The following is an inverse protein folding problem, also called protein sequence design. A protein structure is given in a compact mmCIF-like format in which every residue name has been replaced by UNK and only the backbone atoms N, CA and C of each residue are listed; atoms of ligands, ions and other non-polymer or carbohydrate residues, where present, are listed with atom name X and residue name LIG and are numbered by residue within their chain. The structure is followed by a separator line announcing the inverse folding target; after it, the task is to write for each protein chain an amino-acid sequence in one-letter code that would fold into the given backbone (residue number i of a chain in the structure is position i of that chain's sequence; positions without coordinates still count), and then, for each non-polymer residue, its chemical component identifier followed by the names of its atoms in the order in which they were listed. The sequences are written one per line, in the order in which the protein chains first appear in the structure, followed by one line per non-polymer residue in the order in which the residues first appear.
data_IF_148169802490
#
_entry.id   IF_148169802490
#
_cell.length_a   1.000
_cell.length_b   1.000
_cell.length_c   1.000
_cell.angle_alpha   90.00
_cell.angle_beta   90.00
_cell.angle_gamma   90.00
#
_symmetry.space_group_name_H-M   'P 1'
#
loop_
_entity.id
_entity.type
_entity.pdbx_description
1 polymer ?
#
# COMPACT_ATOMS: atom_id res chain seq x y z
N UNK A 1 -23.27 -3.19 -29.09
CA UNK A 1 -22.26 -2.65 -27.51
C UNK A 1 -21.17 -2.74 -27.89
N UNK A 2 -20.46 -1.01 -27.62
CA UNK A 2 -18.77 -0.79 -27.56
C UNK A 2 -18.58 -1.26 -26.63
N UNK A 3 -17.42 -2.12 -26.35
CA UNK A 3 -16.76 -2.42 -24.88
C UNK A 3 -16.00 -1.30 -24.54
N UNK A 4 -15.95 -0.97 -23.22
CA UNK A 4 -15.23 -0.33 -23.16
C UNK A 4 -13.58 -0.72 -22.94
N UNK A 5 -12.49 0.49 -23.12
CA UNK A 5 -10.96 0.03 -23.30
C UNK A 5 -10.29 1.46 -22.88
N UNK A 6 -9.42 0.83 -21.74
CA UNK A 6 -8.18 1.87 -21.57
C UNK A 6 -6.77 1.90 -22.65
N UNK A 7 -6.70 2.63 -23.11
CA UNK A 7 -5.82 2.76 -24.13
C UNK A 7 -4.10 3.68 -23.31
N UNK A 8 -3.09 2.80 -23.30
CA UNK A 8 -2.16 3.72 -22.30
C UNK A 8 -1.07 3.69 -23.62
N UNK A 9 -0.04 4.68 -22.86
CA UNK A 9 1.40 4.54 -23.72
C UNK A 9 2.40 5.23 -22.29
N UNK A 10 3.39 4.62 -22.31
CA UNK A 10 4.99 5.07 -21.46
C UNK A 10 5.64 5.69 -22.51
N UNK A 11 6.57 6.81 -21.78
CA UNK A 11 8.00 7.69 -22.10
C UNK A 11 8.77 6.90 -21.36
N UNK A 12 9.65 6.24 -22.12
CA UNK A 12 11.20 5.21 -21.52
C UNK A 12 11.81 6.00 -22.20
N UNK A 13 13.06 5.87 -21.00
CA UNK A 13 14.49 6.21 -21.40
C UNK A 13 14.70 6.04 -22.43
N UNK A 14 16.00 6.77 -23.74
CA UNK A 14 16.31 6.88 -24.75
C UNK A 14 15.82 6.08 -25.75
N UNK A 15 13.99 5.61 -25.71
CA UNK A 15 13.03 5.53 -26.56
C UNK A 15 12.09 6.72 -26.48
N UNK A 16 11.83 7.47 -26.01
CA UNK A 16 10.52 8.02 -25.91
C UNK A 16 9.19 7.86 -25.60
N UNK A 17 8.52 7.75 -26.19
CA UNK A 17 6.75 7.94 -26.08
C UNK A 17 6.83 6.41 -27.41
N UNK A 18 6.28 5.34 -26.32
CA UNK A 18 5.44 4.41 -26.92
C UNK A 18 4.36 4.61 -28.04
N UNK A 19 3.73 4.11 -28.95
CA UNK A 19 2.32 3.74 -29.44
C UNK A 19 1.15 3.68 -27.95
N UNK A 20 0.42 4.32 -28.19
CA UNK A 20 -1.41 3.66 -27.58
C UNK A 20 -1.65 2.15 -27.89
N UNK A 21 -1.40 1.25 -26.76
CA UNK A 21 -1.93 0.10 -26.80
C UNK A 21 -3.35 -0.19 -25.79
N UNK A 22 -3.83 -1.22 -25.63
CA UNK A 22 -5.30 -1.60 -25.32
C UNK A 22 -4.90 -2.77 -24.14
N UNK A 23 -3.98 -3.57 -25.10
CA UNK A 23 -3.70 -4.95 -23.85
C UNK A 23 -2.17 -5.04 -24.00
N UNK A 24 -1.27 -5.79 -22.74
CA UNK A 24 -0.63 -6.24 -23.06
C UNK A 24 0.58 -4.94 -21.91
N UNK A 25 1.89 -5.09 -22.32
CA UNK A 25 2.75 -4.36 -21.82
C UNK A 25 2.78 -3.28 -22.07
N UNK A 26 2.90 -2.14 -21.87
CA UNK A 26 4.23 -0.33 -22.22
C UNK A 26 4.84 -0.67 -21.05
N UNK A 27 6.35 -0.40 -21.74
CA UNK A 27 7.95 0.29 -21.57
C UNK A 27 8.49 -1.34 -22.01
N UNK A 28 9.66 -1.62 -21.14
CA UNK A 28 10.47 -2.35 -21.44
C UNK A 28 11.03 -3.46 -20.77
N UNK A 29 10.96 -4.58 -20.35
CA UNK A 29 11.37 -5.68 -19.76
C UNK A 29 12.75 -6.13 -19.98
N UNK A 30 13.61 -6.02 -19.20
CA UNK A 30 15.00 -6.72 -18.93
C UNK A 30 15.82 -6.03 -20.43
N UNK A 31 15.18 -4.20 -20.29
CA UNK A 31 16.68 -3.60 -20.90
C UNK A 31 17.14 -2.69 -19.94
N UNK A 32 16.96 -2.95 -19.08
CA UNK A 32 17.12 -2.00 -17.72
C UNK A 32 16.79 -0.34 -18.20
N UNK A 33 15.74 0.17 -18.44
CA UNK A 33 15.27 1.21 -18.83
C UNK A 33 13.93 1.77 -17.81
N UNK A 34 13.98 3.19 -16.94
CA UNK A 34 13.80 4.04 -16.71
C UNK A 34 12.25 4.01 -17.85
N UNK A 35 10.54 3.88 -16.52
CA UNK A 35 9.57 4.39 -16.98
C UNK A 35 9.81 6.21 -16.62
N UNK A 36 9.35 7.13 -17.52
CA UNK A 36 9.83 8.62 -16.78
C UNK A 36 8.57 9.34 -17.29
N UNK A 37 7.65 8.89 -18.12
CA UNK A 37 6.22 9.00 -17.94
C UNK A 37 5.42 8.08 -18.33
N UNK A 38 3.67 8.56 -17.72
CA UNK A 38 2.53 7.66 -18.35
C UNK A 38 1.50 8.70 -18.97
N UNK A 39 0.71 8.24 -20.22
CA UNK A 39 -0.42 9.04 -20.47
C UNK A 39 -1.48 7.75 -20.93
N UNK A 40 -3.06 7.61 -19.90
CA UNK A 40 -3.92 6.92 -20.40
C UNK A 40 -5.29 7.43 -20.92
N UNK A 41 -5.90 6.91 -21.41
CA UNK A 41 -7.24 7.50 -21.59
C UNK A 41 -8.27 6.29 -21.56
N UNK A 42 -9.57 6.37 -21.58
CA UNK A 42 -10.62 5.60 -21.72
C UNK A 42 -11.23 5.73 -23.05
N UNK A 43 -11.69 4.80 -23.44
CA UNK A 43 -12.51 4.45 -24.94
C UNK A 43 -13.64 3.88 -23.90
N UNK A 44 -15.22 5.00 -23.58
CA UNK A 44 -15.90 4.59 -22.68
C UNK A 44 -16.83 3.94 -23.30
N UNK A 45 -17.11 3.23 -24.56
CA UNK A 45 -18.69 3.30 -24.92
C UNK A 45 -19.35 3.75 -24.82
N UNK A 46 -20.21 3.10 -24.20
CA UNK A 46 -21.90 3.71 -23.68
C UNK A 46 -21.86 4.63 -22.02
N UNK A 47 -20.29 4.22 -21.53
CA UNK A 47 -20.75 4.63 -20.22
C UNK A 47 -19.93 5.93 -19.88
N UNK A 48 -20.40 6.87 -18.94
CA UNK A 48 -19.64 8.00 -18.46
C UNK A 48 -18.70 8.09 -17.61
N UNK A 49 -17.68 8.58 -17.38
CA UNK A 49 -16.60 8.62 -16.32
C UNK A 49 -15.49 9.06 -16.91
N UNK A 50 -13.96 8.86 -16.15
CA UNK A 50 -13.07 8.87 -16.83
C UNK A 50 -11.95 8.18 -16.00
N UNK A 51 -10.82 7.68 -16.09
CA UNK A 51 -9.68 7.25 -15.77
C UNK A 51 -8.81 8.66 -15.29
N UNK A 52 -8.52 8.43 -13.98
CA UNK A 52 -7.46 9.27 -13.27
C UNK A 52 -6.58 8.06 -12.74
N UNK A 53 -5.27 9.07 -12.70
CA UNK A 53 -3.71 7.96 -12.24
C UNK A 53 -2.93 9.50 -11.82
N UNK A 54 -1.79 8.75 -10.87
CA UNK A 54 -0.88 9.56 -10.44
C UNK A 54 0.23 8.63 -10.05
N UNK A 55 1.49 9.40 -10.27
CA UNK A 55 2.86 7.92 -10.32
C UNK A 55 3.45 8.93 -9.39
N UNK A 56 4.28 8.20 -8.30
CA UNK A 56 5.71 8.40 -7.92
C UNK A 56 6.69 7.95 -8.44
N UNK A 57 7.68 10.04 -8.48
CA UNK A 57 8.06 10.17 -9.31
C UNK A 57 9.80 10.21 -8.05
N UNK A 58 10.92 10.15 -8.64
CA UNK A 58 12.08 10.09 -7.65
C UNK A 58 12.22 11.58 -7.46
N UNK A 59 12.87 11.50 -5.82
CA UNK A 59 13.01 12.86 -5.46
C UNK A 59 11.43 13.78 -5.51
N UNK A 60 10.67 13.63 -6.11
CA UNK A 60 9.44 14.66 -6.06
C UNK A 60 8.16 13.76 -5.28
N UNK A 61 8.17 12.57 -5.02
CA UNK A 61 6.88 11.72 -4.57
C UNK A 61 5.80 11.75 -5.25
N UNK A 62 4.40 11.35 -4.57
CA UNK A 62 3.31 11.46 -5.47
C UNK A 62 3.40 12.91 -5.74
N UNK A 63 2.61 12.16 -7.13
CA UNK A 63 2.09 13.72 -7.91
C UNK A 63 0.47 13.88 -7.57
N UNK A 64 -0.39 14.88 -8.13
CA UNK A 64 -1.48 14.69 -7.89
C UNK A 64 -2.25 14.27 -9.10
N UNK A 65 -3.62 13.32 -8.76
CA UNK A 65 -4.14 12.47 -9.90
C UNK A 65 -4.24 13.58 -10.93
N UNK A 66 -4.10 13.20 -11.80
CA UNK A 66 -4.59 13.59 -13.68
C UNK A 66 -5.73 12.29 -14.14
N UNK A 67 -5.94 13.40 -15.13
CA UNK A 67 -7.36 12.82 -15.96
C UNK A 67 -6.60 12.51 -16.94
N UNK A 68 -7.64 11.18 -17.56
CA UNK A 68 -7.58 11.11 -19.32
C UNK A 68 -6.36 11.97 -20.42
N UNK A 69 -5.68 11.12 -21.06
CA UNK A 69 -4.49 11.60 -21.99
C UNK A 69 -3.21 12.94 -21.18
N UNK A 70 -3.79 13.15 -19.81
CA UNK A 70 -2.89 14.20 -19.38
C UNK A 70 -1.86 13.46 -19.14
N UNK A 71 -0.35 14.08 -18.86
CA UNK A 71 0.90 13.86 -18.39
C UNK A 71 0.94 13.60 -17.01
N UNK A 72 1.61 11.96 -16.32
CA UNK A 72 1.81 11.88 -15.05
C UNK A 72 3.01 11.16 -15.26
N UNK A 73 4.09 12.38 -14.61
CA UNK A 73 5.55 11.72 -14.71
C UNK A 73 6.34 13.04 -15.12
N UNK A 74 7.79 13.11 -15.70
CA UNK A 74 8.20 13.88 -16.11
C UNK A 74 8.71 13.69 -17.73
N UNK A 75 8.98 14.17 -18.45
CA UNK A 75 10.02 14.57 -19.64
C UNK A 75 11.17 15.85 -19.51
N UNK A 76 12.21 14.75 -19.85
CA UNK A 76 13.40 15.67 -20.45
C UNK A 76 14.11 16.02 -18.88
N UNK A 77 13.49 15.47 -17.73
CA UNK A 77 14.28 15.50 -16.40
C UNK A 77 15.08 14.19 -16.28
N UNK A 78 15.07 12.89 -16.72
CA UNK A 78 15.55 12.00 -16.07
C UNK A 78 15.35 11.51 -15.04
N UNK A 79 14.13 11.62 -14.51
CA UNK A 79 13.37 11.11 -13.12
C UNK A 79 13.18 9.76 -13.33
N UNK A 80 12.90 8.23 -12.76
CA UNK A 80 12.26 7.80 -12.68
C UNK A 80 10.59 7.56 -12.53
N UNK A 81 9.83 6.95 -12.86
CA UNK A 81 8.89 6.60 -11.84
C UNK A 81 9.47 5.45 -10.81
N UNK A 82 8.63 5.34 -10.22
CA UNK A 82 8.53 4.62 -9.07
C UNK A 82 7.70 3.56 -8.45
N UNK A 83 6.12 4.22 -8.55
CA UNK A 83 5.36 3.38 -8.42
C UNK A 83 4.14 4.27 -9.26
N UNK A 84 2.56 3.72 -9.05
CA UNK A 84 1.24 4.43 -9.50
C UNK A 84 0.17 4.09 -9.15
N UNK A 85 -0.74 4.79 -8.54
CA UNK A 85 -2.07 4.55 -8.49
C UNK A 85 -2.87 4.94 -9.92
N UNK A 86 -3.85 4.08 -10.14
CA UNK A 86 -4.92 4.20 -11.23
C UNK A 86 -6.18 3.83 -10.58
N UNK A 87 -7.41 4.78 -10.81
CA UNK A 87 -8.88 4.08 -10.46
C UNK A 87 -9.58 5.33 -12.01
N UNK A 88 -11.15 4.56 -11.69
CA UNK A 88 -12.01 5.08 -12.63
C UNK A 88 -12.78 5.93 -11.54
N UNK A 89 -13.88 6.80 -12.35
CA UNK A 89 -14.26 7.96 -11.69
C UNK A 89 -15.37 7.99 -12.16
N UNK A 90 -16.55 8.46 -11.87
CA UNK A 90 -17.90 8.45 -12.62
C UNK A 90 -18.79 7.07 -12.75
N UNK A 91 -19.65 7.06 -13.62
CA UNK A 91 -20.65 5.71 -13.75
C UNK A 91 -19.83 4.27 -14.44
N UNK A 92 -19.01 4.78 -15.34
CA UNK A 92 -18.14 3.56 -15.24
C UNK A 92 -17.43 2.59 -14.29
N UNK A 93 -16.93 3.62 -12.80
CA UNK A 93 -16.57 2.99 -11.82
C UNK A 93 -17.68 1.66 -11.12
N UNK A 94 -18.85 1.90 -11.31
CA UNK A 94 -20.07 1.42 -10.92
C UNK A 94 -20.24 -0.41 -11.17
N UNK A 95 -19.57 -0.15 -12.32
CA UNK A 95 -19.57 -1.77 -13.91
C UNK A 95 -18.11 -2.35 -13.62
N UNK A 96 -17.33 -1.56 -13.56
CA UNK A 96 -15.42 -1.79 -13.46
C UNK A 96 -14.57 -1.61 -12.84
N UNK A 97 -14.01 -2.49 -12.68
CA UNK A 97 -12.70 -2.48 -11.88
C UNK A 97 -11.55 -2.45 -12.84
N UNK A 98 -10.57 -1.69 -12.45
CA UNK A 98 -9.05 -1.80 -13.15
C UNK A 98 -8.01 -1.79 -12.27
N UNK A 99 -7.20 -3.16 -12.84
CA UNK A 99 -6.52 -3.81 -12.67
C UNK A 99 -5.13 -3.33 -13.11
N UNK A 100 -3.83 -3.35 -12.21
CA UNK A 100 -2.42 -2.45 -13.07
C UNK A 100 -1.80 -3.44 -12.34
N UNK A 101 -0.64 -4.11 -12.95
CA UNK A 101 0.87 -4.62 -12.48
C UNK A 101 1.78 -4.09 -13.11
N UNK A 102 3.22 -3.98 -12.29
CA UNK A 102 4.38 -3.20 -12.82
C UNK A 102 5.51 -4.07 -12.78
N UNK A 103 6.71 -4.10 -13.49
CA UNK A 103 7.76 -4.28 -13.59
C UNK A 103 8.53 -3.51 -12.67
N UNK A 104 9.34 -3.65 -11.99
CA UNK A 104 9.95 -2.86 -11.14
C UNK A 104 11.40 -3.68 -11.26
N UNK A 105 12.82 -3.01 -11.27
CA UNK A 105 14.16 -3.47 -11.20
C UNK A 105 14.20 -4.25 -10.12
N UNK A 106 15.35 -5.21 -10.65
CA UNK A 106 15.26 -6.15 -9.81
C UNK A 106 14.48 -6.99 -9.08
N UNK A 107 13.01 -6.42 -9.17
CA UNK A 107 12.26 -7.45 -8.51
C UNK A 107 11.45 -7.99 -9.51
N UNK A 108 11.44 -7.70 -10.53
CA UNK A 108 10.18 -8.16 -12.11
C UNK A 108 8.88 -7.87 -11.73
N UNK A 109 7.79 -8.60 -12.04
CA UNK A 109 6.64 -8.37 -12.39
C UNK A 109 5.74 -8.25 -10.72
N UNK A 110 5.28 -7.24 -10.16
CA UNK A 110 4.96 -7.79 -9.05
C UNK A 110 3.09 -8.06 -9.39
N UNK A 111 2.76 -7.92 -7.95
CA UNK A 111 1.17 -8.71 -8.03
C UNK A 111 0.23 -7.34 -8.58
N UNK A 112 -0.77 -8.14 -8.81
CA UNK A 112 -1.64 -6.59 -9.29
C UNK A 112 -2.19 -5.82 -8.42
N UNK A 113 -2.41 -4.80 -8.38
CA UNK A 113 -3.15 -3.70 -7.76
C UNK A 113 -4.27 -3.29 -8.86
N UNK A 114 -5.28 -2.79 -7.80
CA UNK A 114 -6.92 -2.72 -8.02
C UNK A 114 -7.25 -1.73 -7.68
N UNK A 115 -8.00 -0.48 -8.34
CA UNK A 115 -8.83 0.85 -7.78
C UNK A 115 -8.20 1.72 -6.83
N UNK A 116 -6.71 2.13 -7.51
CA UNK A 116 -6.28 3.31 -6.39
C UNK A 116 -5.71 2.72 -5.90
N UNK A 117 -5.10 0.82 -5.33
CA UNK A 117 -4.17 0.64 -4.87
C UNK A 117 -2.54 1.07 -5.40
N UNK A 118 -1.72 1.66 -4.68
CA UNK A 118 0.11 1.26 -5.41
C UNK A 118 0.32 0.27 -5.69
N UNK A 119 1.09 0.36 -6.39
CA UNK A 119 1.59 -0.63 -7.60
C UNK A 119 3.32 0.17 -7.71
N UNK A 120 3.92 -0.86 -7.34
CA UNK A 120 5.67 -0.57 -7.41
C UNK A 120 5.91 -0.29 -6.14
N UNK A 121 7.03 1.04 -5.78
CA UNK A 121 7.88 1.03 -4.66
C UNK A 121 7.61 2.00 -4.16
N UNK A 122 7.87 2.90 -3.02
CA UNK A 122 8.10 4.11 -3.14
C UNK A 122 9.47 4.28 -1.74
N UNK A 123 10.57 5.06 -1.81
CA UNK A 123 11.71 5.61 -0.83
C UNK A 123 12.91 4.06 -1.42
N UNK A 124 12.06 3.23 -1.94
CA UNK A 124 13.63 1.66 -2.35
C UNK A 124 14.35 2.43 -3.52
N UNK A 125 13.96 3.52 -3.96
CA UNK A 125 15.15 3.75 -5.02
C UNK A 125 15.00 2.85 -6.23
N UNK A 126 14.15 2.11 -6.51
CA UNK A 126 13.72 1.15 -7.78
C UNK A 126 13.01 1.97 -8.64
N UNK A 127 13.18 1.71 -10.16
CA UNK A 127 12.49 2.45 -11.38
C UNK A 127 11.56 1.51 -11.49
N UNK A 128 10.15 1.80 -12.01
CA UNK A 128 9.76 1.22 -12.98
C UNK A 128 10.33 0.98 -14.40
N UNK A 129 10.05 -0.34 -14.81
CA UNK A 129 10.11 -0.68 -16.19
C UNK A 129 9.45 -0.95 -17.60
N UNK A 130 8.44 -1.81 -16.94
CA UNK A 130 7.22 -2.25 -17.76
C UNK A 130 5.73 -1.96 -17.00
N UNK A 131 4.40 -1.94 -17.69
CA UNK A 131 3.55 -1.39 -16.84
C UNK A 131 1.82 -2.97 -17.91
N UNK A 132 1.53 -3.57 -17.05
CA UNK A 132 0.43 -3.99 -17.51
C UNK A 132 -1.45 -3.27 -17.28
N UNK A 133 -2.12 -3.31 -17.83
CA UNK A 133 -3.23 -2.64 -17.33
C UNK A 133 -4.38 -3.52 -17.80
N UNK A 134 -5.40 -3.80 -17.18
CA UNK A 134 -6.96 -4.47 -17.83
C UNK A 134 -7.62 -3.88 -16.80
N UNK A 135 -8.74 -3.68 -18.23
CA UNK A 135 -10.18 -3.49 -17.47
C UNK A 135 -11.40 -4.40 -17.28
N UNK A 136 -11.62 -5.07 -15.94
CA UNK A 136 -12.41 -5.89 -15.89
C UNK A 136 -13.73 -5.52 -15.45
N UNK A 137 -14.77 -6.28 -16.19
CA UNK A 137 -16.27 -5.79 -16.04
C UNK A 137 -16.24 -7.03 -13.95
N UNK A 138 -17.15 -6.15 -13.45
CA UNK A 138 -17.00 -6.84 -11.76
C UNK A 138 -18.28 -7.70 -12.47
N UNK A 139 -17.95 -8.98 -11.48
CA UNK A 139 -18.42 -10.15 -12.12
C UNK A 139 -17.71 -10.82 -12.47
N UNK A 140 -16.97 -10.70 -13.18
CA UNK A 140 -15.76 -11.29 -14.41
C UNK A 140 -14.59 -11.74 -13.61
N UNK A 141 -13.77 -12.96 -14.40
CA UNK A 141 -12.62 -13.68 -13.50
C UNK A 141 -11.84 -12.41 -13.30
N UNK A 142 -10.91 -12.45 -12.46
CA UNK A 142 -10.50 -10.93 -11.80
C UNK A 142 -8.72 -11.91 -11.92
N UNK A 143 -7.53 -11.01 -12.15
CA UNK A 143 -6.10 -11.56 -12.06
C UNK A 143 -6.05 -12.32 -10.98
N UNK A 144 -5.08 -12.93 -11.04
CA UNK A 144 -4.47 -14.26 -9.86
C UNK A 144 -3.17 -12.99 -9.23
N UNK A 145 -2.29 -13.46 -7.83
CA UNK A 145 -1.76 -12.91 -7.59
C UNK A 145 -2.37 -11.15 -7.20
N UNK A 146 -2.96 -10.91 -5.96
CA UNK A 146 -3.32 -9.67 -6.10
C UNK A 146 -2.69 -8.89 -4.46
N UNK A 147 -1.68 -9.78 -3.98
CA UNK A 147 -1.51 -9.88 -2.53
C UNK A 147 -0.09 -8.89 -2.12
N UNK A 148 0.75 -8.70 -3.79
CA UNK A 148 2.00 -7.97 -3.09
C UNK A 148 2.03 -7.36 -4.39
N UNK A 149 1.83 -6.22 -4.85
CA UNK A 149 1.14 -4.67 -5.38
C UNK A 149 2.38 -3.70 -5.53
N UNK A 150 2.62 -3.91 -4.31
CA UNK A 150 3.56 -2.61 -3.47
C UNK A 150 4.41 -3.31 -2.59
N UNK A 151 5.98 -2.47 -3.02
CA UNK A 151 6.96 -2.69 -1.93
C UNK A 151 7.29 -1.70 -1.06
N UNK A 152 6.93 -1.90 -0.08
CA UNK A 152 7.26 -0.80 0.89
C UNK A 152 8.67 -0.80 1.59
N UNK A 153 9.23 -0.08 1.86
CA UNK A 153 10.98 0.17 1.93
C UNK A 153 10.72 -0.61 3.63
N UNK A 154 12.12 -1.21 3.67
CA UNK A 154 12.01 -2.02 5.25
C UNK A 154 12.07 -3.93 4.98
N UNK A 155 11.44 -4.21 6.02
CA UNK A 155 10.92 -5.21 6.02
C UNK A 155 9.75 -5.39 6.85
N UNK A 156 9.36 -4.14 7.95
CA UNK A 156 8.09 -4.62 8.50
C UNK A 156 7.01 -3.27 7.76
N UNK A 157 5.67 -3.58 7.40
CA UNK A 157 4.75 -2.35 7.47
C UNK A 157 3.53 -2.93 8.22
N UNK A 158 2.73 -1.67 8.92
CA UNK A 158 1.44 -1.55 9.36
C UNK A 158 0.49 -0.87 8.82
N UNK A 159 -0.53 -0.98 9.58
CA UNK A 159 -1.98 -0.11 9.67
C UNK A 159 -2.45 -0.31 10.34
N UNK A 160 -3.27 0.90 10.91
CA UNK A 160 -4.15 0.86 12.00
C UNK A 160 -5.58 1.58 11.47
N UNK A 161 -6.35 0.61 12.00
CA UNK A 161 -7.77 1.76 11.69
C UNK A 161 -8.28 2.20 13.14
N UNK A 162 -8.57 3.87 12.72
CA UNK A 162 -8.82 4.95 13.90
C UNK A 162 -10.40 5.57 13.92
N UNK A 163 -10.49 5.50 14.73
CA UNK A 163 -12.28 6.11 15.05
C UNK A 163 -12.30 7.13 14.08
N UNK A 164 -13.46 7.17 13.63
CA UNK A 164 -13.91 8.43 12.47
C UNK A 164 -12.99 8.60 11.40
N UNK A 165 -11.89 7.72 11.27
CA UNK A 165 -10.98 7.70 10.03
C UNK A 165 -11.11 6.39 9.37
N UNK A 166 -11.06 4.91 10.13
CA UNK A 166 -11.29 4.06 9.54
C UNK A 166 -9.90 3.48 9.05
N UNK A 167 -9.48 2.86 7.96
CA UNK A 167 -8.08 1.85 8.19
C UNK A 167 -7.27 2.81 7.57
N UNK A 168 -5.89 3.59 8.04
CA UNK A 168 -5.18 4.27 7.43
C UNK A 168 -4.34 3.37 6.57
N UNK A 169 -3.72 4.48 5.69
CA UNK A 169 -2.58 3.73 4.28
C UNK A 169 -1.43 3.03 5.29
N UNK A 170 -0.88 1.72 4.77
CA UNK A 170 -0.06 0.87 4.99
C UNK A 170 1.36 2.39 5.23
N UNK A 171 1.93 1.77 6.29
CA UNK A 171 3.69 2.44 6.51
C UNK A 171 4.53 1.38 7.01
N UNK A 172 5.50 1.91 7.13
CA UNK A 172 6.76 1.25 7.32
C UNK A 172 7.87 1.86 8.20
N UNK A 173 8.44 0.65 8.82
CA UNK A 173 9.78 1.15 9.45
C UNK A 173 9.86 2.48 10.84
N UNK A 174 9.01 2.40 11.91
CA UNK A 174 9.36 3.47 12.95
C UNK A 174 8.44 4.45 12.14
N UNK A 175 7.86 4.49 11.05
CA UNK A 175 6.48 5.95 10.76
C UNK A 175 5.72 5.69 11.85
N UNK A 176 4.77 6.67 11.83
CA UNK A 176 3.20 6.73 12.58
C UNK A 176 2.19 6.56 11.71
N UNK A 177 1.78 5.15 12.80
CA UNK A 177 -0.11 4.68 12.10
C UNK A 177 -0.68 5.29 13.70
N UNK A 178 -1.93 6.12 12.74
CA UNK A 178 -2.47 6.50 14.06
C UNK A 178 -2.39 7.94 13.83
N UNK A 179 -3.12 8.58 15.18
CA UNK A 179 -3.39 10.10 15.66
C UNK A 179 -2.87 10.35 16.84
N UNK A 180 -2.22 11.67 16.88
CA UNK A 180 -1.05 11.81 18.01
C UNK A 180 -2.08 13.25 18.60
N UNK A 181 -2.49 13.52 20.00
CA UNK A 181 -3.19 14.56 20.19
C UNK A 181 -4.98 15.10 19.24
N UNK A 182 -4.95 13.95 18.77
CA UNK A 182 -6.54 14.28 17.91
C UNK A 182 -7.92 13.52 19.19
N UNK A 183 -7.23 12.84 19.94
CA UNK A 183 -8.04 11.65 21.26
C UNK A 183 -8.47 10.68 20.10
N UNK A 184 -8.16 10.50 19.16
CA UNK A 184 -8.90 9.30 18.28
C UNK A 184 -8.12 8.12 19.10
N UNK A 185 -9.23 6.98 19.04
CA UNK A 185 -8.33 5.67 19.51
C UNK A 185 -8.41 4.74 18.56
N UNK A 186 -7.26 4.08 18.51
CA UNK A 186 -7.24 3.21 17.68
C UNK A 186 -7.89 1.74 18.29
N UNK A 187 -8.60 1.56 16.82
CA UNK A 187 -9.27 -0.01 16.73
C UNK A 187 -9.28 -0.86 16.86
N UNK A 188 -8.40 -1.43 15.78
CA UNK A 188 -7.73 -2.56 15.32
C UNK A 188 -6.22 -2.28 14.39
N UNK A 189 -5.07 -3.61 14.43
CA UNK A 189 -4.00 -3.38 13.68
C UNK A 189 -3.68 -4.36 12.86
N UNK A 190 -3.21 -4.32 11.89
CA UNK A 190 -2.27 -4.83 10.75
C UNK A 190 -0.84 -4.64 10.85
N UNK A 191 -0.37 -5.90 10.85
CA UNK A 191 1.61 -5.72 10.68
C UNK A 191 1.56 -7.08 10.13
N UNK A 192 2.45 -6.64 8.86
CA UNK A 192 3.47 -7.46 7.53
C UNK A 192 4.59 -7.45 7.48
N UNK A 193 5.21 -8.62 7.10
CA UNK A 193 6.43 -8.58 7.21
C UNK A 193 6.62 -8.15 4.92
N UNK A 194 7.65 -7.87 4.98
CA UNK A 194 8.28 -8.19 3.20
C UNK A 194 9.48 -7.51 3.35
N UNK A 195 10.41 -8.61 2.01
CA UNK A 195 11.30 -8.48 1.67
C UNK A 195 12.44 -9.02 2.60
N UNK A 196 12.16 -10.14 2.78
CA UNK A 196 12.73 -10.81 3.87
C UNK A 196 13.68 -11.65 3.45
N UNK A 197 14.72 -11.83 4.05
CA UNK A 197 16.47 -12.66 3.96
C UNK A 197 16.04 -13.92 4.38
N UNK A 198 15.32 -14.06 5.71
CA UNK A 198 14.82 -15.17 6.34
C UNK A 198 13.01 -15.67 6.44
N UNK A 199 12.85 -17.25 6.37
CA UNK A 199 11.47 -16.84 6.63
C UNK A 199 11.11 -16.88 7.81
N UNK A 200 9.64 -16.68 7.79
CA UNK A 200 8.90 -16.61 9.08
C UNK A 200 8.21 -15.75 9.10
N UNK A 201 7.25 -15.02 10.08
CA UNK A 201 6.21 -14.65 10.74
C UNK A 201 6.71 -13.27 11.28
N UNK A 202 5.56 -12.66 11.14
CA UNK A 202 5.28 -11.68 12.48
C UNK A 202 4.00 -11.82 13.06
N UNK A 203 3.94 -11.82 14.26
CA UNK A 203 3.17 -12.39 15.03
C UNK A 203 2.13 -11.25 16.68
N UNK A 204 1.15 -10.80 16.54
CA UNK A 204 0.43 -10.05 16.92
C UNK A 204 -0.42 -10.03 18.25
N UNK A 205 -0.65 -10.00 19.28
CA UNK A 205 -1.98 -9.73 20.08
C UNK A 205 -2.52 -8.00 20.40
N UNK A 206 -3.51 -7.74 20.49
CA UNK A 206 -3.88 -6.76 21.05
C UNK A 206 -4.85 -7.19 22.15
N UNK A 207 -4.41 -5.98 23.33
CA UNK A 207 -5.60 -5.94 23.96
C UNK A 207 -6.48 -4.79 24.39
N UNK A 208 -7.87 -5.68 24.55
CA UNK A 208 -9.11 -4.57 23.96
C UNK A 208 -10.34 -4.19 24.98
N UNK A 209 -10.41 -3.36 25.18
CA UNK A 209 -11.66 -2.65 26.25
C UNK A 209 -12.49 -3.76 26.38
N UNK A 210 -12.78 -4.40 27.24
CA UNK A 210 -13.82 -5.14 28.16
C UNK A 210 -13.32 -6.66 27.65
N UNK A 211 -12.69 -6.92 26.71
CA UNK A 211 -12.24 -8.32 26.34
C UNK A 211 -11.20 -8.54 26.48
N UNK A 212 -10.16 -8.24 26.76
CA UNK A 212 -8.78 -8.18 26.96
C UNK A 212 -8.04 -8.62 26.15
N UNK A 213 -6.73 -9.63 26.31
CA UNK A 213 -6.10 -9.72 25.22
C UNK A 213 -6.33 -11.11 24.06
N UNK A 214 -6.43 -10.88 22.82
CA UNK A 214 -7.00 -11.39 21.75
C UNK A 214 -5.79 -12.53 21.55
N UNK A 215 -6.25 -13.52 20.97
CA UNK A 215 -5.25 -14.51 20.52
C UNK A 215 -4.55 -14.43 19.43
N UNK A 216 -3.40 -14.59 18.97
CA UNK A 216 -2.16 -14.20 18.31
C UNK A 216 -2.45 -14.00 16.58
N UNK A 217 -2.24 -12.87 16.09
CA UNK A 217 -2.82 -12.90 14.48
C UNK A 217 -0.96 -12.82 13.59
N UNK A 218 -1.39 -13.25 12.57
CA UNK A 218 0.11 -13.29 11.49
C UNK A 218 -0.42 -12.38 10.46
N UNK A 219 0.73 -11.90 10.13
CA UNK A 219 1.31 -11.47 8.57
C UNK A 219 -0.07 -10.66 7.65
N UNK A 220 -0.62 -9.69 8.09
CA UNK A 220 -1.76 -9.06 7.73
C UNK A 220 -3.23 -8.97 8.04
N UNK A 221 -3.00 -10.13 8.78
CA UNK A 221 -4.31 -10.62 9.71
C UNK A 221 -5.06 -9.54 10.38
N UNK A 222 -6.13 -8.93 10.78
CA UNK A 222 -6.46 -8.07 11.69
C UNK A 222 -6.59 -8.63 13.07
N UNK A 223 -6.17 -7.53 13.87
CA UNK A 223 -6.16 -7.99 15.33
C UNK A 223 -6.43 -6.67 15.90
N UNK A 224 -7.84 -6.96 16.71
CA UNK A 224 -8.34 -5.48 17.22
C UNK A 224 -10.00 -5.92 17.16
N UNK A 225 -11.20 -4.66 17.03
CA UNK A 225 -12.44 -4.99 16.76
C UNK A 225 -12.41 -3.86 15.31
N UNK A 226 -13.33 -3.73 14.47
CA UNK A 226 -13.72 -3.04 13.55
C UNK A 226 -15.09 -2.56 14.16
N UNK A 227 -15.29 -1.15 13.95
CA UNK A 227 -16.66 -0.72 14.13
C UNK A 227 -17.48 -1.29 15.34
N UNK A 228 -16.69 -1.57 16.35
CA UNK A 228 -17.72 -2.18 18.17
C UNK A 228 -16.88 -0.90 18.97
N UNK A 229 -16.83 0.32 18.08
CA UNK A 229 -16.44 1.15 19.22
C UNK A 229 -15.30 0.76 20.46
N UNK A 230 -14.82 0.02 20.40
CA UNK A 230 -13.66 -0.23 21.34
C UNK A 230 -12.25 -0.26 21.28
N UNK A 231 -11.96 0.33 22.29
CA UNK A 231 -10.48 1.08 21.97
C UNK A 231 -9.30 -0.25 22.48
N UNK A 232 -8.44 -0.10 21.71
CA UNK A 232 -6.77 -1.01 22.21
C UNK A 232 -6.15 -0.29 23.34
N UNK A 233 -5.65 -0.65 23.75
CA UNK A 233 -5.12 -0.61 25.66
C UNK A 233 -3.45 -0.79 25.44
N UNK A 234 -3.48 -2.11 24.91
CA UNK A 234 -2.09 -2.49 25.19
C UNK A 234 -2.14 -3.61 23.84
N UNK A 235 -0.33 -3.35 23.37
CA UNK A 235 -0.12 -4.32 21.86
C UNK A 235 0.66 -5.54 22.17
N UNK A 236 1.26 -6.42 21.60
CA UNK A 236 2.46 -7.19 21.81
C UNK A 236 2.65 -7.66 20.55
N UNK A 237 4.28 -7.68 20.14
CA UNK A 237 4.28 -8.16 18.72
C UNK A 237 5.73 -8.99 18.78
N UNK A 238 5.84 -10.19 17.90
CA UNK A 238 7.03 -10.87 18.18
C UNK A 238 7.37 -11.15 16.75
N UNK A 239 8.08 -11.80 16.64
CA UNK A 239 8.90 -12.85 15.29
C UNK A 239 8.90 -13.83 15.63
N UNK A 240 8.44 -14.50 14.76
CA UNK A 240 8.67 -16.43 14.53
C UNK A 240 9.59 -16.89 13.23
N UNK A 241 9.27 -18.32 13.44
CA UNK A 241 10.63 -18.60 12.53
C UNK A 241 11.81 -18.08 12.00
N UNK A 242 12.70 -18.71 11.42
CA UNK A 242 14.11 -18.42 11.12
C UNK A 242 14.40 -17.00 11.21
N UNK A 243 14.06 -15.70 10.80
CA UNK A 243 14.12 -14.67 10.95
C UNK A 243 13.78 -14.38 12.59
N UNK A 244 13.55 -14.80 13.34
CA UNK A 244 13.40 -14.44 14.43
C UNK A 244 15.36 -14.32 15.39
N UNK A 245 15.72 -15.35 14.61
CA UNK A 245 17.50 -15.84 14.97
C UNK A 245 18.02 -14.65 14.68
N UNK A 246 17.58 -13.77 13.97
CA UNK A 246 18.74 -12.81 13.15
C UNK A 246 18.09 -11.26 13.13
N UNK A 247 16.54 -10.83 14.04
CA UNK A 247 15.91 -9.77 13.96
C UNK A 247 15.04 -9.35 15.30
N UNK A 248 14.99 -8.75 16.17
CA UNK A 248 14.09 -7.83 16.76
C UNK A 248 12.89 -6.92 16.26
N UNK A 249 11.69 -7.29 16.72
CA UNK A 249 10.81 -6.40 16.49
C UNK A 249 10.92 -5.07 17.51
N UNK A 250 11.19 -4.00 17.40
CA UNK A 250 10.88 -2.72 18.60
C UNK A 250 9.53 -2.33 18.01
N UNK A 251 8.80 -1.64 18.93
CA UNK A 251 7.85 -1.07 19.01
C UNK A 251 7.19 -0.44 19.97
N UNK A 252 6.59 1.00 19.95
CA UNK A 252 5.77 1.75 20.80
C UNK A 252 4.36 2.33 20.62
N UNK A 253 3.77 2.68 21.65
CA UNK A 253 2.60 3.47 21.31
C UNK A 253 2.67 4.58 22.08
N UNK A 254 1.68 5.73 21.48
CA UNK A 254 1.03 6.67 21.60
C UNK A 254 0.03 6.51 22.61
N UNK A 255 -0.06 6.62 23.95
CA UNK A 255 -1.12 6.26 24.73
C UNK A 255 -1.85 7.79 25.43
N UNK A 256 -3.18 7.45 25.53
CA UNK A 256 -4.08 9.00 26.27
C UNK A 256 -3.31 8.89 27.62
N UNK A 257 -3.23 10.48 27.69
CA UNK A 257 -2.45 11.35 28.78
C UNK A 257 -0.95 10.83 29.31
N UNK A 258 -0.61 9.94 28.67
CA UNK A 258 1.02 9.66 29.06
C UNK A 258 2.04 9.70 27.52
N UNK A 259 0.96 9.88 26.69
CA UNK A 259 2.16 10.76 25.34
C UNK A 259 2.79 9.16 24.43
N UNK A 260 4.03 9.29 24.36
CA UNK A 260 5.05 8.35 23.58
C UNK A 260 5.27 7.42 24.77
N UNK A 261 5.26 6.16 24.65
CA UNK A 261 5.82 5.29 25.79
C UNK A 261 6.98 4.71 25.26
N UNK A 262 7.61 4.10 26.15
CA UNK A 262 9.32 3.52 25.82
C UNK A 262 9.13 2.69 24.84
N UNK A 263 10.09 2.42 23.72
CA UNK A 263 10.65 1.35 23.25
C UNK A 263 10.55 0.04 23.52
N UNK A 264 9.63 -1.22 23.50
CA UNK A 264 9.72 -2.47 23.79
C UNK A 264 10.29 -3.65 22.58
N UNK A 265 10.15 -4.49 23.06
CA UNK A 265 10.30 -5.44 21.83
C UNK A 265 10.13 -6.75 22.18
N UNK A 266 9.69 -7.50 21.15
CA UNK A 266 10.19 -9.03 21.52
C UNK A 266 8.99 -9.91 22.24
N UNK A 267 7.39 -9.49 21.87
CA UNK A 267 6.59 -9.88 23.11
C UNK A 267 6.47 -8.94 24.11
N UNK A 268 7.47 -8.19 24.58
CA UNK A 268 6.83 -7.23 25.41
C UNK A 268 5.71 -6.33 25.33
N UNK A 269 5.28 -6.21 26.71
CA UNK A 269 4.13 -5.64 26.06
C UNK A 269 4.61 -3.87 25.98
N UNK A 270 3.56 -3.05 25.10
CA UNK A 270 3.56 -2.08 24.90
C UNK A 270 1.87 -1.04 25.02
N UNK A 271 1.79 0.29 26.07
CA UNK A 271 0.46 0.81 26.20
C UNK A 271 0.05 0.06 27.75
N UNK A 272 -1.42 -0.15 28.29
CA UNK A 272 -1.40 0.42 29.64
C UNK A 272 -2.53 -1.15 29.38
N UNK A 273 -2.85 -1.39 30.76
CA UNK A 273 -3.57 -2.39 31.31
C UNK A 273 -4.55 -2.78 32.23
N UNK A 274 -5.65 -2.24 32.50
CA UNK A 274 -6.49 -1.82 33.89
C UNK A 274 -6.19 -0.36 33.93
N UNK A 275 -5.95 0.25 33.20
CA UNK A 275 -5.74 2.13 33.07
C UNK A 275 -7.02 2.96 32.32
N UNK A 276 -7.84 2.02 31.88
CA UNK A 276 -8.60 2.43 30.54
C UNK A 276 -8.57 3.48 29.95
N UNK A 277 -7.15 3.38 29.70
CA UNK A 277 -6.38 4.28 28.71
C UNK A 277 -6.09 3.73 27.15
N UNK A 278 -6.46 4.60 25.93
CA UNK A 278 -6.79 4.11 25.02
C UNK A 278 -4.91 4.38 23.91
N UNK A 279 -5.24 3.29 23.21
CA UNK A 279 -3.66 3.97 22.39
C UNK A 279 -4.52 4.86 21.02
N UNK A 280 -3.70 5.46 21.08
CA UNK A 280 -3.92 6.76 19.63
C UNK A 280 -2.52 6.39 18.64
N UNK A 281 -1.64 5.82 18.43
CA UNK A 281 -0.70 6.29 17.46
C UNK A 281 0.03 5.00 17.85
N UNK A 282 0.73 4.23 16.83
CA UNK A 282 2.14 3.41 17.03
C UNK A 282 3.26 3.96 15.90
N UNK A 283 4.71 3.07 16.55
CA UNK A 283 5.41 2.91 15.75
C UNK A 283 5.76 1.75 15.92
N UNK A 284 6.46 0.78 14.57
CA UNK A 284 6.84 -0.40 14.96
C UNK A 284 8.42 -0.22 14.13
N UNK A 285 9.41 -1.22 14.02
CA UNK A 285 10.23 -1.12 13.58
C UNK A 285 11.39 -2.53 13.53
#
# INVERSE_FOLDING_TARGET
VITPKIMYKTHVQDYGWSNYISEGVSGTVGKSKRLEAIKMKLDLGSYEGSIEYATHIQDIGWTSFVSDDQLSGTEGKSKRLEAIKIKLVGDIANYYDVYYRVHIQDNGWLDWACNGASAGSETYGKRLEGIEIKLIKKGDQIPENTQNPFIYPGYIYYSTHVQDYGWLSNIGDGKTSGTSGQSKRIEALKVSLCNLPYSGNVEYSTHIQDIGWQSYRKNGSISGTSGQSKRVEAIKIKLTGEISNYYDVYYRVHAQDLGWMSWTCNDSKAGTEGLELRVEAIQIC
#
